data_IF_263293837015
#
_entry.id   IF_263293837015
#
_cell.length_a   1.000
_cell.length_b   1.000
_cell.length_c   1.000
_cell.angle_alpha   90.00
_cell.angle_beta   90.00
_cell.angle_gamma   90.00
#
_symmetry.space_group_name_H-M   'P 1'
#
loop_
_entity.id
_entity.type
_entity.pdbx_description
1 polymer ?
#
# COMPACT_ATOMS: atom_id res chain seq x y z
N UNK A 1 -23.15 22.51 -3.64
CA UNK A 1 -23.21 21.29 -4.11
C UNK A 1 -22.37 20.18 -3.14
N UNK A 2 -22.35 19.56 -2.39
CA UNK A 2 -22.27 18.64 -1.56
C UNK A 2 -20.80 18.47 -2.20
N UNK A 3 -20.29 18.26 -1.19
CA UNK A 3 -18.51 17.24 -1.22
C UNK A 3 -19.02 15.86 -2.18
N UNK A 4 -20.25 15.56 -2.17
CA UNK A 4 -20.49 14.50 -1.97
C UNK A 4 -20.96 14.23 -4.28
N UNK A 5 -21.34 14.81 -4.40
CA UNK A 5 -22.09 15.14 -5.86
C UNK A 5 -20.77 15.80 -6.61
N UNK A 6 -19.73 16.17 -5.98
CA UNK A 6 -19.00 16.11 -6.96
C UNK A 6 -17.75 15.07 -7.07
N UNK A 7 -17.68 14.46 -6.20
CA UNK A 7 -16.81 13.03 -6.14
C UNK A 7 -17.48 12.38 -6.64
N UNK A 8 -18.82 12.02 -6.90
CA UNK A 8 -19.75 11.41 -7.71
C UNK A 8 -19.42 11.69 -8.95
N UNK A 9 -19.52 12.66 -9.21
CA UNK A 9 -19.32 13.15 -10.63
C UNK A 9 -18.02 12.33 -11.13
N UNK A 10 -16.80 12.88 -10.64
CA UNK A 10 -15.31 12.37 -10.61
C UNK A 10 -15.16 10.77 -10.80
N UNK A 11 -15.80 9.92 -9.94
CA UNK A 11 -16.11 8.20 -9.80
C UNK A 11 -16.93 8.20 -11.53
N UNK A 12 -17.90 8.93 -11.73
CA UNK A 12 -18.36 8.22 -13.14
C UNK A 12 -17.83 8.83 -14.23
N UNK A 13 -16.78 9.65 -13.91
CA UNK A 13 -15.84 9.71 -15.03
C UNK A 13 -14.89 8.74 -15.54
N UNK A 14 -14.42 8.20 -13.92
CA UNK A 14 -13.24 6.93 -14.06
C UNK A 14 -13.89 6.03 -14.55
N UNK A 15 -15.14 5.66 -14.25
CA UNK A 15 -15.81 4.23 -14.37
C UNK A 15 -15.70 4.44 -16.03
N UNK A 16 -15.92 5.32 -16.81
CA UNK A 16 -16.05 5.42 -18.47
C UNK A 16 -14.91 4.96 -19.08
N UNK A 17 -13.32 5.45 -17.85
CA UNK A 17 -11.99 5.14 -18.89
C UNK A 17 -12.10 3.34 -18.64
N UNK A 18 -12.47 2.89 -17.05
CA UNK A 18 -12.18 1.87 -16.25
C UNK A 18 -12.43 0.40 -17.89
N UNK A 19 -13.10 0.48 -18.99
CA UNK A 19 -12.81 -0.39 -19.92
C UNK A 19 -13.33 -2.17 -19.51
N UNK A 20 -12.37 -2.80 -20.08
CA UNK A 20 -11.84 -4.02 -19.49
C UNK A 20 -10.86 -4.30 -18.80
N UNK A 21 -10.84 -3.31 -18.48
CA UNK A 21 -9.13 -3.21 -17.22
C UNK A 21 -9.98 -3.65 -15.57
N UNK A 22 -9.26 -4.93 -15.53
CA UNK A 22 -9.66 -5.25 -13.72
C UNK A 22 -8.36 -4.72 -12.71
N UNK A 23 -7.64 -4.16 -13.14
CA UNK A 23 -6.76 -3.69 -11.97
C UNK A 23 -6.91 -3.53 -11.22
N UNK A 24 -6.09 -2.93 -9.91
CA UNK A 24 -6.37 -2.26 -8.72
C UNK A 24 -5.99 -0.50 -8.92
N UNK A 25 -5.09 0.08 -9.20
CA UNK A 25 -4.65 0.88 -9.60
C UNK A 25 -5.83 1.82 -10.45
N UNK A 26 -5.89 1.53 -11.60
CA UNK A 26 -6.20 1.88 -13.19
C UNK A 26 -7.71 1.14 -13.54
N UNK A 27 -8.19 0.03 -12.73
CA UNK A 27 -9.03 -0.37 -13.43
C UNK A 27 -10.28 -0.47 -12.12
N UNK A 28 -11.89 -1.48 -12.54
CA UNK A 28 -12.78 -1.86 -12.11
C UNK A 28 -12.41 -2.77 -10.65
N UNK A 29 -11.06 -2.96 -10.22
CA UNK A 29 -11.40 -3.42 -8.65
C UNK A 29 -10.95 -2.23 -7.84
N UNK A 30 -10.35 -1.60 -8.17
CA UNK A 30 -9.63 0.36 -7.22
C UNK A 30 -11.08 0.99 -7.42
N UNK A 31 -11.51 0.79 -8.68
CA UNK A 31 -13.58 1.58 -8.41
C UNK A 31 -14.28 1.09 -7.64
N UNK A 32 -14.35 -0.40 -7.91
CA UNK A 32 -15.44 -1.77 -6.82
C UNK A 32 -15.42 -0.78 -5.24
N UNK A 33 -13.69 -0.83 -4.99
CA UNK A 33 -13.43 -0.39 -3.54
C UNK A 33 -14.26 0.96 -3.07
N UNK A 34 -13.97 2.34 -4.25
CA UNK A 34 -14.35 3.43 -3.65
C UNK A 34 -16.06 3.45 -3.89
N UNK A 35 -16.26 2.29 -4.28
CA UNK A 35 -18.06 2.71 -4.58
C UNK A 35 -18.56 1.76 -2.78
N UNK A 36 -17.68 0.69 -2.78
CA UNK A 36 -18.12 0.46 -1.43
C UNK A 36 -17.92 1.89 0.14
N UNK A 37 -16.79 2.20 0.00
CA UNK A 37 -16.85 3.42 0.51
C UNK A 37 -17.09 4.49 0.52
N UNK A 38 -18.10 4.57 -0.59
CA UNK A 38 -18.91 6.18 -1.05
C UNK A 38 -20.44 5.80 -0.41
N UNK A 39 -20.88 4.38 -0.23
CA UNK A 39 -21.98 3.73 0.24
C UNK A 39 -21.85 3.71 1.57
N UNK A 40 -20.38 3.47 2.64
CA UNK A 40 -20.45 3.93 3.74
C UNK A 40 -20.49 5.12 4.21
N UNK A 41 -19.56 6.04 3.38
CA UNK A 41 -19.78 7.59 3.54
C UNK A 41 -21.18 7.85 3.47
N UNK A 42 -22.00 7.73 2.48
CA UNK A 42 -23.20 8.70 2.27
C UNK A 42 -24.54 7.75 2.34
N UNK A 43 -24.58 6.69 2.47
CA UNK A 43 -25.35 5.57 2.68
C UNK A 43 -26.16 5.22 1.36
N UNK A 44 -25.51 5.63 0.17
CA UNK A 44 -26.09 5.85 -0.89
C UNK A 44 -26.24 4.11 -1.36
N UNK A 45 -27.17 3.33 -1.93
CA UNK A 45 -27.86 1.81 -2.33
C UNK A 45 -27.23 1.98 -3.90
N UNK A 46 -27.23 2.88 -4.37
CA UNK A 46 -26.74 2.83 -5.68
C UNK A 46 -25.58 2.37 -6.42
N UNK A 47 -24.69 3.47 -5.24
CA UNK A 47 -23.09 3.21 -5.04
C UNK A 47 -23.06 1.96 -4.61
N UNK A 48 -23.56 0.83 -3.64
CA UNK A 48 -23.58 -0.39 -3.38
C UNK A 48 -23.73 -1.45 -4.48
N UNK A 49 -24.59 -1.16 -4.85
CA UNK A 49 -24.99 -1.93 -6.47
C UNK A 49 -24.22 -2.14 -7.35
N UNK A 50 -23.66 -0.93 -7.64
CA UNK A 50 -22.31 -0.51 -8.47
C UNK A 50 -21.21 -1.39 -8.14
N UNK A 51 -20.68 -1.08 -6.94
CA UNK A 51 -19.58 -2.02 -6.17
C UNK A 51 -20.40 -3.51 -6.30
N UNK A 52 -21.47 -3.91 -6.16
CA UNK A 52 -21.59 -5.40 -6.52
C UNK A 52 -21.62 -5.76 -8.03
N UNK A 53 -21.73 -5.12 -9.30
CA UNK A 53 -21.30 -5.68 -10.41
C UNK A 53 -20.23 -5.52 -10.55
N UNK A 54 -19.47 -4.43 -10.20
CA UNK A 54 -18.24 -4.32 -10.63
C UNK A 54 -17.05 -5.65 -10.30
N UNK A 55 -17.53 -6.23 -8.87
CA UNK A 55 -16.97 -7.33 -8.67
C UNK A 55 -17.84 -8.75 -9.07
N UNK A 56 -18.75 -9.05 -9.39
CA UNK A 56 -19.27 -9.99 -10.16
C UNK A 56 -18.91 -9.80 -11.25
N UNK A 57 -18.80 -8.55 -12.53
CA UNK A 57 -17.84 -8.68 -13.15
C UNK A 57 -16.70 -9.56 -13.66
N UNK A 58 -15.94 -8.81 -12.10
CA UNK A 58 -14.14 -9.41 -12.42
C UNK A 58 -14.75 -10.67 -11.91
N UNK A 59 -15.21 -11.13 -10.90
CA UNK A 59 -15.60 -12.67 -10.49
C UNK A 59 -15.29 -13.39 -12.54
N UNK A 60 -16.33 -12.76 -13.31
CA UNK A 60 -16.83 -13.76 -14.24
C UNK A 60 -15.12 -13.56 -14.73
N UNK A 61 -14.36 -13.05 -15.07
CA UNK A 61 -13.21 -12.44 -15.70
C UNK A 61 -12.02 -13.07 -15.14
N UNK A 62 -11.72 -13.17 -14.08
CA UNK A 62 -11.01 -13.52 -13.17
C UNK A 62 -9.67 -14.32 -13.70
N UNK A 63 -9.85 -15.23 -14.42
CA UNK A 63 -9.40 -16.32 -15.09
C UNK A 63 -8.40 -15.99 -16.41
N UNK A 64 -9.15 -14.38 -17.30
CA UNK A 64 -8.62 -13.85 -17.73
C UNK A 64 -7.40 -13.19 -17.67
N UNK A 65 -7.23 -12.71 -16.47
CA UNK A 65 -5.85 -11.73 -15.70
C UNK A 65 -4.67 -12.51 -15.74
N UNK A 66 -3.43 -12.35 -15.94
CA UNK A 66 -2.18 -12.83 -15.88
C UNK A 66 -1.33 -12.15 -15.73
N UNK A 67 -1.10 -11.21 -15.12
CA UNK A 67 -0.17 -10.43 -14.33
C UNK A 67 -0.61 -11.09 -12.63
N UNK A 68 0.72 -10.81 -12.33
CA UNK A 68 0.31 -11.43 -10.54
C UNK A 68 1.07 -10.26 -9.88
N UNK A 69 1.42 -8.93 -10.13
CA UNK A 69 1.68 -8.10 -9.73
C UNK A 69 0.65 -6.89 -8.83
N UNK A 70 0.58 -6.15 -7.78
CA UNK A 70 -0.33 -5.83 -7.20
C UNK A 70 -1.04 -4.52 -8.03
N UNK A 71 -0.60 -3.67 -8.69
CA UNK A 71 -1.00 -2.44 -9.40
C UNK A 71 -1.99 -3.43 -10.32
N UNK A 72 -1.67 -4.04 -11.20
CA UNK A 72 -2.46 -4.80 -12.64
C UNK A 72 -3.22 -6.42 -12.50
N UNK A 73 -2.49 -6.78 -11.33
CA UNK A 73 -2.53 -8.31 -11.35
C UNK A 73 -2.97 -8.63 -9.92
N UNK A 74 -3.68 -10.03 -10.10
CA UNK A 74 -3.47 -11.12 -9.11
C UNK A 74 -3.25 -10.37 -7.97
N UNK A 75 -2.72 -10.39 -7.35
CA UNK A 75 -2.41 -9.73 -5.54
C UNK A 75 -2.45 -8.67 -5.64
N UNK A 76 -2.62 -7.69 -6.39
CA UNK A 76 -3.64 -6.12 -6.09
C UNK A 76 -5.18 -6.40 -5.67
N UNK A 77 -5.97 -7.12 -6.83
CA UNK A 77 -7.56 -7.71 -6.61
C UNK A 77 -7.52 -7.85 -5.77
N UNK A 78 -6.69 -9.87 -5.29
CA UNK A 78 -6.99 -10.13 -4.28
C UNK A 78 -6.82 -9.48 -2.71
N UNK A 79 -5.85 -8.85 -2.76
CA UNK A 79 -5.92 -8.15 -1.86
C UNK A 79 -6.82 -6.91 -1.60
N UNK A 80 -7.39 -6.66 -2.52
CA UNK A 80 -8.58 -5.51 -2.64
C UNK A 80 -9.64 -6.52 -2.08
N UNK A 81 -10.08 -7.46 -2.46
CA UNK A 81 -11.00 -8.02 -1.78
C UNK A 81 -11.19 -8.78 -0.93
N UNK A 82 -9.69 -8.70 -0.58
CA UNK A 82 -9.39 -9.29 1.33
C UNK A 82 -10.14 -7.77 2.16
N UNK A 83 -8.96 -7.01 1.67
CA UNK A 83 -9.54 -5.30 2.81
C UNK A 83 -11.14 -5.31 2.39
N UNK A 84 -11.63 -6.07 1.71
CA UNK A 84 -13.20 -5.84 1.84
C UNK A 84 -13.89 -6.37 2.48
N UNK A 85 -13.57 -7.39 2.94
CA UNK A 85 -13.99 -8.48 3.58
C UNK A 85 -13.86 -8.04 5.37
N UNK A 86 -12.39 -8.04 5.54
CA UNK A 86 -12.01 -7.44 6.29
C UNK A 86 -12.45 -6.07 7.31
N UNK A 87 -12.36 -4.94 6.65
CA UNK A 87 -13.41 -3.90 6.68
C UNK A 87 -15.14 -4.16 6.70
N UNK A 88 -15.37 -4.87 6.43
CA UNK A 88 -16.64 -5.38 6.62
C UNK A 88 -17.82 -4.65 5.90
N UNK A 89 -17.39 -4.26 4.90
CA UNK A 89 -18.13 -3.99 3.82
C UNK A 89 -18.77 -5.06 2.99
N UNK A 90 -17.97 -6.23 2.70
CA UNK A 90 -18.50 -7.57 2.30
C UNK A 90 -18.93 -8.89 3.53
N UNK A 91 -19.65 -9.43 3.49
CA UNK A 91 -19.76 -10.49 4.33
C UNK A 91 -19.47 -11.90 3.27
N UNK A 92 -18.20 -12.15 3.22
CA UNK A 92 -17.81 -13.45 1.90
C UNK A 92 -16.66 -13.89 2.89
N UNK A 93 -16.61 -15.46 2.44
CA UNK A 93 -15.83 -16.30 3.11
C UNK A 93 -14.40 -15.88 1.89
N UNK A 94 -13.10 -14.86 2.24
CA UNK A 94 -12.35 -15.04 1.44
C UNK A 94 -11.49 -16.64 1.36
N UNK A 95 -11.41 -17.70 2.19
CA UNK A 95 -10.75 -18.36 1.47
C UNK A 95 -11.20 -19.53 0.61
N UNK A 96 -12.52 -19.47 0.74
CA UNK A 96 -13.07 -19.70 -0.47
C UNK A 96 -13.33 -19.01 -2.15
N UNK A 97 -13.55 -17.88 -2.08
CA UNK A 97 -13.37 -16.68 -3.63
C UNK A 97 -12.12 -16.55 -3.39
N UNK A 98 -10.90 -16.83 -2.71
CA UNK A 98 -9.45 -16.86 -3.79
C UNK A 98 -9.08 -17.28 -3.61
N UNK A 99 -9.35 -18.74 -3.22
CA UNK A 99 -8.66 -20.10 -3.36
C UNK A 99 -8.01 -20.50 -4.80
N UNK A 100 -8.30 -20.11 -5.62
CA UNK A 100 -8.04 -20.51 -7.00
C UNK A 100 -6.34 -19.19 -7.01
N UNK A 101 -6.72 -17.74 -6.76
CA UNK A 101 -6.00 -16.95 -7.12
C UNK A 101 -4.79 -17.50 -5.91
N UNK A 102 -4.87 -18.02 -4.60
CA UNK A 102 -4.11 -18.10 -3.51
C UNK A 102 -3.13 -19.00 -4.47
N UNK A 103 -3.53 -20.14 -5.00
CA UNK A 103 -3.06 -21.13 -5.90
C UNK A 103 -1.87 -21.00 -6.64
N UNK A 104 -2.76 -19.95 -7.73
CA UNK A 104 -1.79 -19.34 -8.81
C UNK A 104 -0.57 -18.34 -8.44
N UNK A 105 -0.81 -17.30 -7.36
CA UNK A 105 0.47 -16.58 -6.64
C UNK A 105 1.36 -17.50 -5.98
N UNK A 106 0.64 -18.89 -5.46
CA UNK A 106 1.72 -19.46 -4.66
C UNK A 106 2.97 -20.30 -5.85
N UNK A 107 2.32 -20.71 -7.18
CA UNK A 107 3.25 -21.02 -8.15
C UNK A 107 3.94 -19.99 -8.37
N UNK A 108 3.28 -18.34 -8.60
CA UNK A 108 4.49 -17.64 -9.11
C UNK A 108 5.43 -17.37 -8.30
N UNK A 109 4.99 -17.39 -7.48
CA UNK A 109 6.30 -17.11 -5.85
C UNK A 109 7.44 -18.30 -5.80
N UNK A 110 7.02 -19.90 -5.63
CA UNK A 110 7.82 -21.03 -5.84
C UNK A 110 8.56 -20.69 -6.80
N UNK A 111 7.93 -20.56 -8.37
CA UNK A 111 8.69 -20.92 -9.47
C UNK A 111 9.43 -19.33 -9.75
N UNK A 112 9.23 -18.76 -9.49
CA UNK A 112 10.14 -17.16 -10.11
C UNK A 112 10.25 -16.02 -9.28
N UNK A 113 11.21 -15.59 -9.45
CA UNK A 113 11.16 -14.38 -8.59
C UNK A 113 10.84 -13.54 -9.20
N UNK A 114 10.48 -12.62 -8.80
CA UNK A 114 10.21 -10.87 -9.20
C UNK A 114 10.94 -10.28 -9.75
N UNK A 115 12.31 -10.46 -9.18
CA UNK A 115 13.22 -9.13 -9.36
C UNK A 115 13.41 -7.57 -9.67
N UNK A 116 12.00 -7.44 -9.20
CA UNK A 116 12.00 -5.72 -8.80
C UNK A 116 10.72 -6.17 -7.20
N UNK A 117 12.00 -4.83 -6.64
CA UNK A 117 11.52 -4.72 -4.74
C UNK A 117 10.02 -3.72 -4.97
N UNK A 118 9.64 -3.08 -5.56
CA UNK A 118 8.01 -2.44 -5.78
C UNK A 118 7.23 -2.85 -5.08
N UNK A 119 6.33 -2.18 -5.05
CA UNK A 119 4.86 -2.88 -4.18
C UNK A 119 3.91 -3.03 -5.10
N UNK A 120 4.22 -2.04 -6.32
CA UNK A 120 3.04 -2.28 -7.77
C UNK A 120 3.62 -3.40 -8.10
N UNK A 121 4.63 -3.45 -8.78
CA UNK A 121 5.55 -4.52 -9.89
C UNK A 121 6.24 -5.73 -9.28
N UNK A 122 6.68 -5.68 -8.13
CA UNK A 122 7.60 -6.58 -7.57
C UNK A 122 7.02 -7.26 -6.27
N UNK A 123 8.04 -7.90 -5.51
CA UNK A 123 8.04 -8.57 -4.49
C UNK A 123 7.19 -8.31 -3.44
N UNK A 124 7.25 -7.07 -2.72
CA UNK A 124 6.62 -6.13 -1.87
C UNK A 124 5.11 -6.54 -2.03
N UNK A 125 4.49 -6.22 -3.32
CA UNK A 125 3.01 -6.23 -3.08
C UNK A 125 2.57 -7.67 -3.34
N UNK A 126 3.16 -8.58 -3.60
CA UNK A 126 2.93 -10.00 -3.75
C UNK A 126 3.06 -10.75 -2.34
N UNK A 127 4.21 -9.92 -1.35
CA UNK A 127 3.98 -9.96 -0.13
C UNK A 127 2.67 -9.65 0.88
N UNK A 128 2.69 -8.15 0.29
CA UNK A 128 1.68 -7.60 1.15
C UNK A 128 0.09 -8.31 1.05
N UNK A 129 -0.39 -8.72 -0.24
CA UNK A 129 -1.53 -9.94 -0.52
C UNK A 129 -1.25 -11.32 0.49
N UNK A 130 -0.22 -12.14 0.68
CA UNK A 130 0.02 -12.70 1.58
C UNK A 130 -0.29 -12.07 3.23
N UNK A 131 0.39 -11.39 3.55
CA UNK A 131 0.41 -11.16 4.90
C UNK A 131 -1.07 -10.66 5.13
N UNK A 132 -1.52 -10.01 4.18
CA UNK A 132 -3.08 -10.07 4.68
C UNK A 132 -3.94 -11.26 4.43
N UNK A 133 -3.53 -12.28 3.47
CA UNK A 133 -4.53 -13.59 3.78
C UNK A 133 -4.32 -14.02 4.96
N UNK A 134 -2.82 -13.74 5.44
CA UNK A 134 -2.86 -14.11 7.29
C UNK A 134 -3.63 -13.66 8.04
N UNK A 135 -3.59 -12.22 7.89
CA UNK A 135 -4.61 -11.47 9.17
C UNK A 135 -5.90 -11.67 8.99
N UNK A 136 -6.19 -12.68 7.88
CA UNK A 136 -7.92 -13.05 7.95
C UNK A 136 -8.42 -13.78 8.42
N UNK A 137 -9.42 -13.84 9.28
CA UNK A 137 -10.33 -14.26 10.38
C UNK A 137 -11.72 -15.24 9.79
N UNK A 138 -11.28 -16.22 9.29
CA UNK A 138 -12.22 -16.82 8.68
C UNK A 138 -12.22 -18.21 9.59
N UNK A 139 -13.74 -19.03 9.97
CA UNK A 139 -13.92 -19.52 10.53
C UNK A 139 -13.51 -21.24 10.61
N UNK A 140 -13.58 -21.33 9.03
CA UNK A 140 -12.62 -22.56 8.22
C UNK A 140 -11.52 -22.89 7.57
N UNK A 141 -10.33 -22.09 8.08
CA UNK A 141 -9.37 -21.59 7.40
C UNK A 141 -8.97 -23.24 7.05
N UNK A 142 -8.24 -23.80 6.10
CA UNK A 142 -7.80 -24.66 6.28
C UNK A 142 -5.68 -24.38 6.51
N UNK A 143 -5.25 -25.18 7.58
CA UNK A 143 -4.54 -25.39 8.23
C UNK A 143 -3.55 -25.57 7.00
N UNK A 144 -3.41 -26.44 5.87
CA UNK A 144 -2.69 -26.54 4.53
C UNK A 144 -2.32 -25.26 3.80
N UNK A 145 -3.34 -24.33 3.68
CA UNK A 145 -3.00 -23.12 3.17
C UNK A 145 -2.25 -22.11 4.33
N UNK A 146 -2.75 -22.11 5.31
CA UNK A 146 -2.22 -21.36 6.26
C UNK A 146 -0.43 -21.43 6.35
N UNK A 147 0.28 -22.93 6.22
CA UNK A 147 1.56 -23.30 5.70
C UNK A 147 2.01 -22.70 4.50
N UNK A 148 1.35 -22.81 3.12
CA UNK A 148 1.53 -22.47 2.40
C UNK A 148 1.93 -21.19 2.18
N UNK A 149 0.81 -19.80 2.63
CA UNK A 149 1.11 -18.77 2.97
C UNK A 149 2.37 -18.29 3.51
N UNK A 150 2.62 -19.24 4.62
CA UNK A 150 3.80 -18.95 5.42
C UNK A 150 4.99 -18.90 4.79
N UNK A 151 4.94 -19.95 4.01
CA UNK A 151 6.14 -20.16 3.12
C UNK A 151 6.47 -18.91 1.68
N UNK A 152 5.02 -18.42 1.54
CA UNK A 152 5.75 -17.67 0.57
C UNK A 152 6.05 -16.72 1.10
N UNK A 153 5.39 -16.08 2.02
CA UNK A 153 5.98 -15.03 3.05
C UNK A 153 7.38 -14.86 3.09
N UNK A 154 7.88 -16.12 3.75
CA UNK A 154 9.22 -16.60 3.95
C UNK A 154 10.09 -15.77 2.69
N UNK A 155 10.20 -16.91 1.64
CA UNK A 155 10.21 -16.71 0.46
C UNK A 155 10.66 -15.12 -0.17
N UNK A 156 9.34 -14.25 -0.12
CA UNK A 156 9.14 -13.33 -1.00
C UNK A 156 10.36 -12.33 0.58
N UNK A 157 10.43 -12.28 1.83
CA UNK A 157 10.93 -11.74 2.61
C UNK A 157 12.99 -11.95 2.28
N UNK A 158 13.09 -13.09 2.03
CA UNK A 158 14.05 -13.40 1.60
C UNK A 158 14.27 -12.64 0.21
N UNK A 159 13.68 -12.78 -0.74
CA UNK A 159 13.80 -11.83 -2.06
C UNK A 159 13.92 -10.54 -1.65
N UNK A 160 13.45 -10.12 -0.63
CA UNK A 160 13.44 -8.48 -0.79
C UNK A 160 14.46 -8.32 -0.03
N UNK A 161 15.22 -8.71 0.77
CA UNK A 161 16.50 -8.58 1.80
C UNK A 161 17.87 -8.41 0.61
N UNK A 162 17.49 -9.48 -0.56
CA UNK A 162 18.19 -9.99 -1.54
C UNK A 162 18.43 -8.85 -2.43
N UNK A 163 17.17 -8.53 -2.56
CA UNK A 163 16.99 -7.25 -4.50
C UNK A 163 17.36 -6.12 -2.88
N UNK A 164 17.39 -5.65 -1.97
CA UNK A 164 17.28 -4.33 -1.32
C UNK A 164 18.91 -4.18 -0.51
N UNK A 165 19.38 -5.65 -0.01
CA UNK A 165 20.36 -5.40 1.38
C UNK A 165 21.41 -6.22 0.93
N UNK A 166 21.78 -7.82 -0.15
CA UNK A 166 22.69 -8.68 0.01
C UNK A 166 24.16 -7.56 -0.37
N UNK A 167 24.72 -8.30 -0.03
CA UNK A 167 25.97 -7.73 -0.20
C UNK A 167 26.83 -6.91 -1.74
N UNK A 168 26.16 -6.95 -2.61
CA UNK A 168 26.51 -6.14 -3.62
C UNK A 168 25.39 -4.93 -3.70
N UNK A 169 24.52 -4.59 -3.17
CA UNK A 169 24.27 -3.65 -3.13
C UNK A 169 24.00 -2.51 -1.45
N UNK A 170 24.63 -2.74 -1.09
CA UNK A 170 25.09 -2.07 0.28
C UNK A 170 26.59 -1.12 0.33
N UNK A 171 27.58 -2.14 -0.48
CA UNK A 171 29.18 -1.91 -0.45
C UNK A 171 29.10 -0.72 -1.59
N UNK A 172 28.59 -1.01 -2.94
CA UNK A 172 28.58 0.19 -3.80
C UNK A 172 28.35 1.20 -3.98
N UNK A 173 28.97 1.98 -3.03
CA UNK A 173 28.11 3.57 -2.65
C UNK A 173 27.30 3.87 -1.95
N UNK A 174 27.40 4.15 -0.69
CA UNK A 174 26.16 4.83 0.01
C UNK A 174 25.71 6.34 -1.22
N UNK A 175 26.91 7.28 -1.32
CA UNK A 175 26.28 8.21 -2.66
C UNK A 175 25.43 7.87 -3.76
N UNK A 176 25.56 6.54 -4.19
CA UNK A 176 25.01 6.38 -5.09
C UNK A 176 23.19 5.89 -4.90
N UNK A 177 23.09 5.21 -4.18
CA UNK A 177 21.88 4.53 -3.12
C UNK A 177 21.14 5.98 -2.50
N UNK A 178 21.91 6.71 -2.15
CA UNK A 178 21.04 7.79 -1.46
C UNK A 178 20.75 8.73 -2.40
N UNK A 179 21.12 8.50 -3.90
CA UNK A 179 20.38 9.61 -5.14
C UNK A 179 19.53 8.69 -6.04
N UNK A 180 19.10 7.62 -5.43
CA UNK A 180 18.27 6.40 -6.32
C UNK A 180 16.56 6.34 -5.48
N UNK A 181 16.02 7.81 -5.90
CA UNK A 181 14.98 7.55 -5.80
C UNK A 181 14.10 6.70 -5.65
N UNK A 182 13.89 5.83 -6.98
CA UNK A 182 13.18 4.43 -6.88
C UNK A 182 13.37 3.67 -5.80
N UNK A 183 15.13 3.66 -5.63
CA UNK A 183 15.26 2.73 -4.47
C UNK A 183 14.72 2.80 -3.23
N UNK A 184 15.33 3.99 -2.59
CA UNK A 184 14.26 4.92 -1.30
C UNK A 184 13.20 4.42 -1.03
N UNK A 185 12.43 4.47 -1.94
CA UNK A 185 10.95 4.56 -1.52
C UNK A 185 10.91 3.00 -1.94
N UNK A 186 11.04 2.01 -2.29
CA UNK A 186 11.63 0.83 -2.29
C UNK A 186 11.96 0.36 -0.84
N UNK A 187 12.45 0.86 -0.32
CA UNK A 187 13.22 0.64 1.24
C UNK A 187 12.44 0.91 2.03
N UNK A 188 11.41 2.17 2.03
CA UNK A 188 10.46 2.96 2.35
C UNK A 188 9.41 1.25 2.90
N UNK A 189 8.81 1.21 1.38
CA UNK A 189 7.99 -0.02 1.47
C UNK A 189 8.52 -1.24 2.14
N UNK A 190 9.64 -1.36 2.32
CA UNK A 190 9.99 -3.07 2.49
C UNK A 190 9.90 -2.69 4.23
N UNK A 191 10.62 -1.18 4.70
CA UNK A 191 10.74 -1.16 5.92
C UNK A 191 9.20 -1.29 6.51
N UNK A 192 8.02 -0.78 6.47
CA UNK A 192 6.73 -0.93 6.35
C UNK A 192 6.05 -2.29 6.76
N UNK A 193 6.37 -2.86 5.72
CA UNK A 193 6.07 -4.60 5.26
C UNK A 193 6.17 -4.89 6.30
N UNK A 194 7.59 -5.07 6.02
CA UNK A 194 8.45 -6.30 7.59
C UNK A 194 8.30 -5.89 8.57
N UNK A 195 7.96 -4.06 9.33
CA UNK A 195 7.64 -4.17 10.57
C UNK A 195 5.95 -4.95 10.57
N UNK A 196 5.37 -4.54 9.71
CA UNK A 196 3.75 -4.82 10.18
C UNK A 196 3.97 -6.69 9.96
N UNK A 197 4.86 -6.82 9.14
CA UNK A 197 4.82 -8.42 9.44
C UNK A 197 5.47 -9.57 10.92
N UNK A 198 6.42 -8.74 11.27
CA UNK A 198 7.45 -9.01 12.10
C UNK A 198 6.54 -9.56 13.33
N UNK A 199 5.46 -8.54 13.65
CA UNK A 199 4.67 -9.44 14.95
C UNK A 199 4.36 -10.49 14.90
N UNK A 200 4.12 -11.47 13.52
CA UNK A 200 4.09 -12.65 13.17
C UNK A 200 4.99 -13.98 13.79
N UNK A 201 6.44 -13.12 13.61
CA UNK A 201 7.02 -14.01 14.02
C UNK A 201 7.50 -15.10 12.92
N UNK A 202 6.62 -14.86 11.09
CA UNK A 202 7.61 -14.99 10.36
C UNK A 202 8.92 -14.87 9.23
N UNK A 203 9.91 -15.23 9.56
CA UNK A 203 11.18 -15.19 9.00
C UNK A 203 12.20 -14.15 9.80
N UNK A 204 11.44 -14.01 11.56
CA UNK A 204 11.96 -13.23 12.26
C UNK A 204 13.54 -12.58 11.84
N UNK A 205 14.30 -13.68 11.87
CA UNK A 205 15.81 -12.73 11.93
C UNK A 205 15.87 -12.06 10.64
N UNK A 206 15.45 -12.42 9.30
CA UNK A 206 15.63 -11.68 8.61
C UNK A 206 14.60 -10.56 8.09
N UNK A 207 13.20 -10.11 8.38
CA UNK A 207 12.37 -9.27 8.85
C UNK A 207 13.30 -8.43 10.01
N UNK A 208 14.02 -8.93 10.77
CA UNK A 208 14.83 -8.07 12.12
C UNK A 208 15.83 -6.99 10.94
N UNK A 209 16.99 -7.66 10.40
CA UNK A 209 17.76 -7.41 9.06
C UNK A 209 17.43 -6.35 8.64
N UNK A 210 16.42 -6.77 7.42
CA UNK A 210 15.70 -5.58 6.71
C UNK A 210 15.16 -4.17 7.68
N UNK A 211 14.80 -4.40 8.75
CA UNK A 211 14.49 -3.55 9.38
C UNK A 211 15.69 -2.36 9.99
N UNK A 212 16.84 -3.41 10.79
CA UNK A 212 17.83 -2.75 10.58
C UNK A 212 18.32 -2.13 9.49
N UNK A 213 18.43 -2.93 8.55
CA UNK A 213 19.05 -2.10 7.28
C UNK A 213 18.65 -1.00 6.72
N UNK A 214 17.52 -1.26 6.64
CA UNK A 214 16.12 0.02 6.13
C UNK A 214 16.83 1.20 7.18
N UNK A 215 16.72 1.07 8.50
CA UNK A 215 16.82 2.06 9.26
C UNK A 215 17.79 2.70 8.90
N UNK A 216 19.34 2.20 8.72
CA UNK A 216 20.43 2.35 8.80
C UNK A 216 20.58 3.62 7.37
N UNK A 217 19.89 3.23 6.75
CA UNK A 217 19.82 3.97 5.21
C UNK A 217 19.00 5.06 5.13
N UNK A 218 18.07 5.08 5.96
CA UNK A 218 17.12 6.72 6.35
C UNK A 218 17.78 7.16 6.98
N UNK A 219 18.55 6.42 8.51
CA UNK A 219 19.45 7.86 9.31
C UNK A 219 20.30 8.37 7.88
N UNK A 220 21.03 7.78 7.52
CA UNK A 220 22.20 8.10 6.49
C UNK A 220 21.48 9.19 5.73
N UNK A 221 20.34 9.08 5.32
CA UNK A 221 19.99 9.93 3.98
C UNK A 221 18.88 11.12 4.41
N UNK A 222 18.75 10.90 5.59
CA UNK A 222 18.36 12.37 6.81
C UNK A 222 19.02 13.14 7.03
N UNK A 223 20.65 12.56 7.37
CA UNK A 223 21.30 12.91 7.86
C UNK A 223 22.83 13.83 6.65
N UNK A 224 22.77 13.56 5.48
CA UNK A 224 23.36 14.40 4.22
C UNK A 224 22.19 14.88 4.14
N UNK A 225 20.97 15.32 3.96
CA UNK A 225 20.43 16.57 4.00
C UNK A 225 20.07 17.33 4.76
N UNK A 226 20.70 17.10 5.73
CA UNK A 226 20.57 18.08 7.04
C UNK A 226 20.75 19.74 6.47
N UNK A 227 21.21 20.08 5.41
CA UNK A 227 21.91 21.46 4.64
C UNK A 227 20.45 21.94 3.86
N UNK A 228 19.68 21.45 3.18
CA UNK A 228 18.56 21.84 2.59
C UNK A 228 18.02 21.17 2.75
N UNK A 229 16.59 21.48 3.41
CA UNK A 229 15.24 20.78 4.40
C UNK A 229 14.35 21.45 3.60
N UNK A 230 14.28 20.67 1.76
CA UNK A 230 13.39 21.89 1.03
C UNK A 230 12.35 20.49 0.94
N UNK A 231 11.27 21.42 1.13
CA UNK A 231 10.12 20.15 1.22
C UNK A 231 10.09 19.68 -0.29
N UNK A 232 10.14 18.27 -0.32
CA UNK A 232 10.16 17.37 -1.30
C UNK A 232 9.67 16.30 -0.54
N UNK A 233 8.86 15.86 -1.54
CA UNK A 233 8.06 14.71 -1.17
C UNK A 233 8.53 13.07 -1.17
N UNK A 234 9.90 13.18 -1.03
CA UNK A 234 10.68 11.49 -0.89
C UNK A 234 10.46 11.92 0.73
N UNK A 235 10.58 13.07 1.29
CA UNK A 235 11.39 13.54 2.57
C UNK A 235 9.95 12.98 3.37
N UNK A 236 8.82 13.62 2.94
CA UNK A 236 7.60 13.12 4.06
C UNK A 236 7.09 11.96 3.69
N UNK A 237 7.54 11.31 2.83
CA UNK A 237 7.00 9.78 2.35
C UNK A 237 8.13 8.64 3.34
N UNK A 238 9.47 9.03 3.44
CA UNK A 238 10.30 8.07 4.15
C UNK A 238 10.09 8.47 5.95
N UNK A 239 10.06 9.73 6.12
CA UNK A 239 9.64 10.12 7.58
C UNK A 239 7.98 9.09 7.80
N UNK A 240 6.72 9.42 6.94
CA UNK A 240 5.96 8.59 7.20
C UNK A 240 6.43 6.57 7.92
N UNK A 241 6.72 6.45 6.83
CA UNK A 241 7.44 5.06 6.65
C UNK A 241 8.04 4.87 8.08
N UNK A 242 8.87 5.85 8.62
CA UNK A 242 9.46 5.55 10.02
C UNK A 242 9.05 5.66 11.13
N UNK A 243 8.11 6.70 11.15
CA UNK A 243 6.64 6.91 12.04
C UNK A 243 5.98 5.30 11.96
N UNK A 244 4.89 5.20 11.12
CA UNK A 244 4.59 4.01 11.11
C UNK A 244 5.13 2.52 11.21
N UNK A 245 6.19 2.27 10.99
CA UNK A 245 7.06 1.17 11.13
C UNK A 245 7.24 1.14 12.58
N UNK A 246 7.93 2.45 13.49
CA UNK A 246 7.94 2.70 15.09
C UNK A 246 6.44 2.01 15.38
N UNK A 247 5.33 2.56 14.99
CA UNK A 247 3.57 2.03 15.55
C UNK A 247 4.03 0.50 15.69
N UNK A 248 4.36 0.02 14.46
CA UNK A 248 4.36 -0.99 14.28
C UNK A 248 5.24 -2.32 15.30
N UNK A 249 6.08 -1.75 15.01
CA UNK A 249 7.33 -2.14 16.30
C UNK A 249 7.02 -2.27 17.55
N UNK A 250 6.24 -1.22 18.23
CA UNK A 250 6.07 -0.71 19.54
C UNK A 250 7.13 -0.32 19.60
N UNK A 251 8.44 0.81 19.09
CA UNK A 251 9.74 1.06 19.65
C UNK A 251 9.66 2.71 19.55
N UNK A 252 9.74 3.12 20.56
CA UNK A 252 9.84 4.77 20.77
C UNK A 252 10.88 5.06 20.22
N UNK A 253 12.42 4.64 19.42
CA UNK A 253 13.40 5.36 19.37
C UNK A 253 13.05 5.91 17.85
N UNK A 254 11.94 4.89 17.56
CA UNK A 254 11.67 5.08 15.89
C UNK A 254 10.41 6.47 15.81
N UNK A 255 9.88 6.27 16.91
CA UNK A 255 8.61 7.65 17.18
C UNK A 255 9.69 9.13 17.54
N UNK A 256 10.74 8.66 18.18
CA UNK A 256 11.42 9.67 18.90
C UNK A 256 12.01 10.58 17.49
N UNK A 257 12.71 9.94 16.52
CA UNK A 257 13.13 10.41 15.06
C UNK A 257 11.54 11.13 14.39
N UNK A 258 11.01 10.52 14.23
CA UNK A 258 9.77 11.67 13.43
C UNK A 258 9.57 12.57 13.92
N UNK A 259 10.85 13.67 13.82
CA UNK A 259 10.39 15.28 14.09
C UNK A 259 11.36 16.31 13.07
N UNK A 260 9.92 16.09 11.96
CA UNK A 260 10.50 17.37 10.41
C UNK A 260 9.85 18.30 10.98
N UNK A 261 11.29 19.46 10.79
CA UNK A 261 11.05 21.03 11.73
C UNK A 261 10.61 21.14 12.81
N UNK A 262 10.40 20.68 14.05
CA UNK A 262 9.94 20.27 15.02
C UNK A 262 9.02 19.99 15.12
N UNK A 263 7.82 19.96 14.22
CA UNK A 263 6.64 19.10 14.61
C UNK A 263 6.80 17.88 14.90
N UNK A 264 6.17 17.15 16.06
CA UNK A 264 5.78 15.99 16.70
C UNK A 264 4.84 15.38 15.72
N UNK A 265 5.15 14.67 14.63
CA UNK A 265 4.32 13.87 14.43
C UNK A 265 3.27 12.81 15.24
N UNK A 266 2.10 13.25 14.99
CA UNK A 266 1.15 12.22 15.50
C UNK A 266 -0.34 11.62 14.98
N UNK A 267 -0.69 10.82 15.06
CA UNK A 267 -1.54 9.82 14.29
C UNK A 267 -2.68 11.07 14.30
N UNK A 268 -3.19 11.26 14.99
CA UNK A 268 -4.74 12.84 14.65
C UNK A 268 -4.39 13.75 13.45
N UNK A 269 -2.80 14.05 13.56
CA UNK A 269 -1.82 15.00 12.89
C UNK A 269 -2.17 14.61 11.45
N UNK A 270 -1.89 13.24 10.84
CA UNK A 270 -1.58 12.48 9.41
C UNK A 270 -2.80 12.24 9.53
N UNK A 271 -3.91 12.06 9.84
CA UNK A 271 -4.95 11.47 9.88
C UNK A 271 -5.60 12.95 9.20
N UNK A 272 -5.82 13.97 9.89
CA UNK A 272 -5.73 15.42 9.75
C UNK A 272 -5.18 15.75 7.90
N UNK A 273 -4.16 15.30 7.95
CA UNK A 273 -3.24 16.24 7.09
C UNK A 273 -3.67 15.87 5.49
N UNK A 274 -4.25 14.60 5.26
CA UNK A 274 -4.14 14.09 3.98
C UNK A 274 -2.98 14.22 3.06
N UNK A 275 -1.56 14.36 3.65
CA UNK A 275 -0.48 14.84 3.23
C UNK A 275 -0.29 15.65 2.52
N UNK A 276 0.90 16.77 3.26
CA UNK A 276 1.27 18.31 2.96
C UNK A 276 2.25 18.35 2.40
N UNK A 277 2.54 19.51 2.30
CA UNK A 277 4.08 20.38 2.15
C UNK A 277 3.72 21.48 2.17
N UNK A 278 4.51 22.50 3.61
CA UNK A 278 4.42 23.90 3.89
C UNK A 278 5.21 24.97 3.05
N UNK A 279 3.61 25.68 2.13
CA UNK A 279 4.29 26.66 1.81
C UNK A 279 3.95 27.44 2.40
N UNK A 280 5.04 28.41 2.96
CA UNK A 280 4.83 29.51 3.56
C UNK A 280 4.54 30.97 3.20
N UNK A 281 3.08 30.79 2.95
CA UNK A 281 3.05 32.33 2.32
C UNK A 281 1.34 33.11 3.71
N UNK A 282 1.94 33.50 4.12
CA UNK A 282 1.26 34.67 5.08
C UNK A 282 -0.13 34.82 4.07
N UNK A 283 -1.56 34.54 4.58
CA UNK A 283 -3.14 34.54 4.26
C UNK A 283 -3.90 33.93 3.65
N UNK A 284 -4.43 33.09 3.99
CA UNK A 284 -5.64 33.14 3.12
C UNK A 284 -5.59 31.26 1.93
N UNK A 285 -6.31 30.52 2.56
CA UNK A 285 -6.53 29.41 1.54
C UNK A 285 -5.10 28.14 1.24
N UNK A 286 -5.53 26.97 1.23
CA UNK A 286 -4.50 26.15 1.74
C UNK A 286 -5.44 25.17 0.51
N UNK A 287 -4.67 24.63 -0.54
CA UNK A 287 -4.85 23.86 -1.78
C UNK A 287 -4.61 22.61 -1.13
N UNK A 288 -4.54 21.44 -1.48
CA UNK A 288 -3.95 20.12 -1.19
C UNK A 288 -3.98 19.31 -2.00
N UNK A 289 -3.03 18.55 -2.40
CA UNK A 289 -3.08 17.23 -3.13
C UNK A 289 -2.03 15.67 -2.38
N UNK A 290 -2.55 14.99 -2.15
CA UNK A 290 -1.41 13.58 -2.05
C UNK A 290 -0.72 13.48 -2.87
N UNK A 291 0.69 12.90 -2.84
CA UNK A 291 1.60 12.32 -4.24
C UNK A 291 2.22 11.50 -3.10
N UNK A 292 1.56 10.26 -3.02
CA UNK A 292 2.94 8.92 -3.57
C UNK A 292 2.73 9.14 -4.91
N UNK A 293 3.67 9.97 -5.60
CA UNK A 293 3.76 9.51 -7.07
C UNK A 293 5.00 8.31 -7.23
N UNK A 294 4.46 7.11 -7.59
CA UNK A 294 5.26 6.35 -8.28
C UNK A 294 6.07 7.25 -9.19
N UNK A 295 7.38 7.12 -9.13
CA UNK A 295 8.40 7.97 -9.53
C UNK A 295 8.32 7.47 -11.30
N UNK A 296 7.57 6.38 -11.59
CA UNK A 296 7.78 6.38 -13.36
C UNK A 296 6.54 6.35 -13.95
N UNK A 297 4.82 7.10 -13.14
CA UNK A 297 3.86 6.82 -13.89
C UNK A 297 3.83 8.48 -13.35
N UNK A 298 4.12 9.51 -13.70
CA UNK A 298 3.59 10.80 -13.70
C UNK A 298 2.26 11.04 -14.47
N UNK A 299 1.59 10.10 -14.63
CA UNK A 299 0.04 10.21 -14.26
C UNK A 299 -1.03 10.62 -13.57
N UNK A 300 -1.07 12.05 -13.48
CA UNK A 300 -2.49 12.28 -12.48
C UNK A 300 -3.21 11.26 -12.84
N UNK A 301 -3.52 10.31 -12.85
CA UNK A 301 -4.19 9.33 -13.44
C UNK A 301 -4.23 7.72 -12.84
N UNK A 302 -5.75 7.78 -12.31
CA UNK A 302 -5.92 6.41 -12.09
C UNK A 302 -6.74 6.37 -10.35
N UNK A 303 -7.21 5.29 -9.59
CA UNK A 303 -8.37 5.66 -9.03
C UNK A 303 -7.62 6.11 -8.01
N UNK A 304 -6.70 6.26 -7.83
CA UNK A 304 -5.81 6.67 -6.43
C UNK A 304 -6.29 8.45 -5.99
N UNK A 305 -6.38 9.05 -6.70
CA UNK A 305 -6.94 10.49 -6.30
C UNK A 305 -8.46 10.56 -6.26
N UNK A 306 -9.06 9.57 -6.42
CA UNK A 306 -10.78 9.54 -5.96
C UNK A 306 -10.84 8.45 -3.92
N UNK A 307 -9.05 7.80 -4.40
CA UNK A 307 -9.19 7.59 -2.76
C UNK A 307 -8.60 8.44 -2.03
N UNK A 308 -7.96 9.77 -1.95
CA UNK A 308 -7.55 10.87 -1.28
C UNK A 308 -9.11 11.76 -1.10
N UNK A 309 -9.86 11.64 -1.97
CA UNK A 309 -10.65 12.98 -1.80
C UNK A 309 -11.52 12.04 -0.93
N UNK A 310 -12.28 10.84 -1.37
CA UNK A 310 -12.95 10.13 0.16
C UNK A 310 -12.59 9.81 1.41
N UNK A 311 -11.25 10.35 1.52
CA UNK A 311 -11.07 10.14 2.99
C UNK A 311 -10.92 11.29 3.27
N UNK A 312 -11.39 12.51 3.03
CA UNK A 312 -12.22 13.57 3.71
C UNK A 312 -13.35 13.40 4.54
N UNK A 313 -14.04 11.99 4.24
CA UNK A 313 -15.39 11.66 5.13
C UNK A 313 -14.66 11.14 6.13
N UNK A 314 -15.41 11.75 7.53
CA UNK A 314 -15.19 11.37 8.71
C UNK A 314 -15.39 9.79 9.07
N UNK A 315 -16.38 9.12 8.42
CA UNK A 315 -16.67 7.77 7.89
C UNK A 315 -16.10 6.76 7.68
N UNK A 316 -14.99 7.36 6.67
CA UNK A 316 -13.74 6.54 6.15
C UNK A 316 -12.63 7.25 6.50
N UNK A 317 -12.38 7.69 7.22
CA UNK A 317 -10.75 7.97 7.75
C UNK A 317 -10.33 7.02 8.85
N UNK A 318 -11.44 5.99 9.19
CA UNK A 318 -10.56 4.68 9.88
C UNK A 318 -10.39 3.57 9.44
N UNK A 319 -10.57 3.25 8.26
CA UNK A 319 -9.93 2.32 6.96
C UNK A 319 -8.41 2.49 6.28
N UNK A 320 -7.61 1.96 6.65
CA UNK A 320 -6.50 1.73 6.44
C UNK A 320 -6.21 1.01 4.72
N UNK A 321 -6.45 1.98 4.06
CA UNK A 321 -7.07 1.58 2.11
C UNK A 321 -5.62 1.91 1.71
N UNK A 322 -4.16 2.82 2.65
CA UNK A 322 -3.20 3.29 2.19
C UNK A 322 -2.71 2.44 2.07
N UNK A 323 -2.08 1.23 3.11
CA UNK A 323 -1.50 0.38 2.51
C UNK A 323 -1.38 -0.69 1.22
N UNK A 324 -2.04 -0.15 0.62
CA UNK A 324 -2.31 -0.49 -0.90
C UNK A 324 -1.66 0.12 -2.28
N UNK A 325 -1.74 1.69 -1.52
CA UNK A 325 -0.89 2.09 -2.34
C UNK A 325 0.05 2.91 -1.92
N UNK A 326 0.47 2.65 -1.30
CA UNK A 326 1.49 3.08 0.26
C UNK A 326 1.41 2.76 1.61
N UNK A 327 2.28 1.57 1.68
CA UNK A 327 3.52 1.70 2.00
C UNK A 327 4.17 2.70 2.11
#
# INVERSE_FOLDING_TARGET
>A
MNNIDNFKTYLSGFEQNCANDYSLYNGKTGLAMLYYMLHAASGDQVSLTKGKQLLDELSENIQNIKEFNFQNGLSGIGWAIEWLVQNKFIDANTDEILEDMDDELYRSVVYAKSGDASLAHGVIGKALYFYRRLCARNSSSSRYRYICIQECLVLLIDEIDELLFSDNAILYNGDTLLNDLQKMHQVGQALLLVSSINRLKINAEVCKKIICCSRGVLDLYFNSNNSHHNDNELDWYLTYCYYKSGIYLGDSEFLSKTMYGGCTFNEKFMRSLGYFSVNNEANSQIHVTLMAEHPLDNSETGVFNLFKEICHFPQIAKYNWEEGWGL
#
